data_IF_823668437839
#
_entry.id   IF_823668437839
#
_cell.length_a   1.000
_cell.length_b   1.000
_cell.length_c   1.000
_cell.angle_alpha   90.00
_cell.angle_beta   90.00
_cell.angle_gamma   90.00
#
_symmetry.space_group_name_H-M   'P 1'
#
loop_
_entity.id
_entity.type
_entity.pdbx_description
1 polymer ?
#
# COMPACT_ATOMS: atom_id res chain seq x y z
N UNK A 1 16.13 24.37 -2.41
CA UNK A 1 14.60 24.35 -2.53
C UNK A 1 13.86 23.25 -3.63
N UNK A 2 12.96 23.08 -4.28
CA UNK A 2 12.84 22.17 -5.42
C UNK A 2 12.09 23.22 -6.36
N UNK A 3 12.46 22.92 -7.93
CA UNK A 3 12.27 23.26 -8.61
C UNK A 3 11.59 22.32 -9.65
N UNK A 4 10.22 22.93 -10.39
CA UNK A 4 9.19 22.16 -10.97
C UNK A 4 9.50 22.89 -12.98
N UNK A 5 9.49 21.95 -13.46
CA UNK A 5 9.53 22.47 -15.14
C UNK A 5 7.97 21.25 -15.27
N UNK A 6 7.62 22.48 -16.04
CA UNK A 6 5.89 22.14 -16.21
C UNK A 6 5.68 23.00 -17.91
N UNK A 7 5.56 21.67 -18.54
CA UNK A 7 5.76 22.58 -20.36
C UNK A 7 7.31 22.95 -20.50
N UNK A 8 7.23 24.33 -20.40
CA UNK A 8 8.69 25.12 -20.96
C UNK A 8 8.78 26.07 -19.95
N UNK A 9 7.97 26.22 -18.58
CA UNK A 9 7.90 27.09 -17.56
C UNK A 9 9.06 26.61 -16.65
N UNK A 10 9.33 26.91 -15.84
CA UNK A 10 10.13 26.81 -14.15
C UNK A 10 9.40 27.02 -13.28
N UNK A 11 8.98 26.17 -12.22
CA UNK A 11 8.04 27.18 -10.70
C UNK A 11 9.22 26.17 -9.81
N UNK A 12 9.09 28.01 -8.36
CA UNK A 12 9.79 26.92 -7.34
C UNK A 12 8.21 26.31 -6.78
N UNK A 13 8.66 25.83 -5.64
CA UNK A 13 7.76 24.46 -4.57
C UNK A 13 6.78 25.40 -4.10
N UNK A 14 6.90 26.63 -3.58
CA UNK A 14 6.44 27.52 -3.12
C UNK A 14 5.79 28.82 -3.69
N UNK A 15 5.98 28.65 -4.93
CA UNK A 15 5.38 30.01 -5.89
C UNK A 15 3.68 29.97 -5.76
N UNK A 16 3.37 30.83 -5.26
CA UNK A 16 1.39 31.27 -5.20
C UNK A 16 0.72 30.70 -6.96
N UNK A 17 1.61 30.89 -7.85
CA UNK A 17 1.00 30.71 -9.28
C UNK A 17 0.94 29.03 -9.35
N UNK A 18 1.57 28.54 -8.60
CA UNK A 18 2.04 27.34 -9.18
C UNK A 18 0.65 26.02 -8.92
N UNK A 19 0.09 26.53 -8.02
CA UNK A 19 -1.85 25.91 -7.84
C UNK A 19 -2.61 25.93 -9.11
N UNK A 20 -2.71 26.93 -9.77
CA UNK A 20 -3.30 27.57 -11.12
C UNK A 20 -2.60 26.77 -12.03
N UNK A 21 -0.85 26.74 -12.34
CA UNK A 21 -0.67 26.25 -13.06
C UNK A 21 -0.87 24.62 -13.42
N UNK A 22 -0.38 23.96 -11.92
CA UNK A 22 -0.75 22.61 -11.46
C UNK A 22 -2.27 22.01 -12.04
N UNK A 23 -3.27 22.58 -11.88
CA UNK A 23 -4.73 22.57 -12.29
C UNK A 23 -4.90 22.53 -14.37
N UNK A 24 -4.40 23.58 -14.64
CA UNK A 24 -4.36 23.63 -16.17
C UNK A 24 -3.34 22.66 -16.95
N UNK A 25 -2.33 22.22 -15.65
CA UNK A 25 -1.46 20.89 -16.43
C UNK A 25 -1.76 19.62 -16.38
N UNK A 26 -2.63 19.25 -15.09
CA UNK A 26 -3.94 18.07 -14.54
C UNK A 26 -4.98 17.59 -15.96
N UNK A 27 -5.32 18.79 -16.72
CA UNK A 27 -6.60 18.74 -17.61
C UNK A 27 -5.86 18.72 -18.84
N UNK A 28 -4.60 19.38 -19.03
CA UNK A 28 -3.65 19.07 -20.06
C UNK A 28 -3.18 17.94 -20.38
N UNK A 29 -2.97 16.91 -19.11
CA UNK A 29 -2.22 16.00 -18.60
C UNK A 29 -0.69 16.03 -19.41
N UNK A 30 -0.48 17.10 -18.66
CA UNK A 30 1.12 17.47 -18.75
C UNK A 30 2.32 17.35 -17.50
N UNK A 31 2.96 16.62 -18.11
CA UNK A 31 4.06 16.34 -17.09
C UNK A 31 4.93 16.91 -16.05
N UNK A 32 4.80 17.42 -15.02
CA UNK A 32 5.96 18.03 -14.12
C UNK A 32 6.59 17.09 -14.36
N UNK A 33 8.13 17.81 -14.24
CA UNK A 33 9.66 17.60 -13.78
C UNK A 33 10.17 17.69 -12.71
N UNK A 34 11.10 17.10 -11.73
CA UNK A 34 11.83 17.68 -10.82
C UNK A 34 13.20 18.16 -11.40
N UNK A 35 13.30 19.24 -11.34
CA UNK A 35 14.70 19.83 -11.71
C UNK A 35 15.66 19.59 -10.33
N UNK A 36 16.02 18.51 -9.84
CA UNK A 36 16.75 18.50 -8.51
C UNK A 36 18.10 17.93 -9.41
N UNK A 37 17.60 17.06 -10.50
CA UNK A 37 19.21 16.67 -11.19
C UNK A 37 19.15 16.70 -12.80
N UNK A 38 20.12 16.82 -13.58
CA UNK A 38 20.30 16.93 -14.84
C UNK A 38 20.19 15.62 -15.84
N UNK A 39 19.64 14.98 -16.49
CA UNK A 39 18.19 15.53 -16.94
C UNK A 39 16.93 15.83 -15.75
N UNK A 40 16.08 16.32 -15.82
CA UNK A 40 15.22 15.99 -14.69
C UNK A 40 14.21 15.11 -14.77
N UNK A 41 13.48 14.60 -13.19
CA UNK A 41 13.06 13.47 -13.28
C UNK A 41 11.47 13.74 -13.83
N UNK A 42 10.54 12.89 -14.20
CA UNK A 42 9.39 13.12 -14.06
C UNK A 42 8.65 12.50 -13.46
N UNK A 43 7.67 13.20 -12.80
CA UNK A 43 6.87 13.20 -11.63
C UNK A 43 5.31 13.25 -12.30
N UNK A 44 3.94 13.36 -11.77
CA UNK A 44 2.68 13.53 -11.49
C UNK A 44 2.06 13.99 -10.81
N UNK A 45 0.87 14.35 -11.57
CA UNK A 45 0.16 15.77 -10.87
C UNK A 45 -0.91 14.76 -9.85
N UNK A 46 -0.94 14.74 -8.70
CA UNK A 46 -2.14 14.01 -8.05
C UNK A 46 -3.22 15.51 -7.79
N UNK A 47 -4.52 14.73 -7.49
CA UNK A 47 -5.86 15.64 -7.15
C UNK A 47 -5.82 15.07 -5.95
N UNK A 48 -6.22 15.86 -4.58
CA UNK A 48 -6.83 16.13 -3.46
C UNK A 48 -8.17 17.41 -3.05
N UNK A 49 -9.38 16.96 -3.37
CA UNK A 49 -10.00 17.52 -3.23
C UNK A 49 -10.00 19.08 -4.42
N UNK A 50 -10.46 19.90 -4.13
CA UNK A 50 -9.72 20.96 -5.39
C UNK A 50 -8.18 21.69 -5.78
N UNK A 51 -7.47 20.62 -4.65
CA UNK A 51 -6.15 20.83 -4.82
C UNK A 51 -5.40 19.87 -5.33
N UNK A 52 -4.11 20.22 -6.25
CA UNK A 52 -3.16 19.86 -6.87
C UNK A 52 -1.54 19.55 -6.54
N UNK A 53 -1.76 18.76 -6.40
CA UNK A 53 -0.09 18.04 -5.67
C UNK A 53 1.18 17.45 -6.60
N UNK A 54 2.39 18.17 -6.90
CA UNK A 54 3.03 17.04 -7.41
C UNK A 54 3.50 15.73 -6.84
N UNK A 55 3.41 14.42 -7.63
CA UNK A 55 3.88 13.25 -6.89
C UNK A 55 5.28 12.77 -7.30
N UNK A 56 5.85 11.67 -7.03
CA UNK A 56 7.27 10.64 -7.81
C UNK A 56 6.62 9.85 -8.71
N UNK A 57 7.16 9.75 -9.81
CA UNK A 57 6.32 8.74 -10.52
C UNK A 57 7.14 7.25 -9.72
N UNK A 58 6.42 5.90 -9.77
CA UNK A 58 6.81 5.11 -9.46
C UNK A 58 8.29 4.34 -9.59
N UNK A 59 9.07 4.17 -8.36
CA UNK A 59 10.23 3.65 -8.31
C UNK A 59 11.52 4.92 -8.77
N UNK A 60 10.67 5.72 -8.54
CA UNK A 60 11.83 6.77 -8.86
C UNK A 60 12.09 7.65 -8.27
N UNK A 61 12.13 7.50 -7.12
CA UNK A 61 12.53 8.00 -5.45
C UNK A 61 14.20 7.82 -5.35
N UNK A 62 15.21 6.97 -5.55
CA UNK A 62 16.34 7.16 -5.82
C UNK A 62 17.00 7.64 -6.60
N UNK A 63 16.26 8.26 -7.25
CA UNK A 63 16.95 8.99 -8.41
C UNK A 63 16.82 10.48 -8.55
N UNK A 64 16.07 10.69 -7.45
CA UNK A 64 16.32 12.02 -7.38
C UNK A 64 17.59 12.55 -6.58
N UNK A 65 17.91 13.60 -6.30
CA UNK A 65 19.29 13.89 -5.32
C UNK A 65 18.80 13.70 -3.84
N UNK A 66 19.79 13.22 -3.17
CA UNK A 66 19.48 13.14 -2.16
C UNK A 66 19.25 14.17 -0.95
N UNK A 67 19.31 15.56 -1.32
CA UNK A 67 19.04 16.54 -0.65
C UNK A 67 17.53 17.31 -1.43
N UNK A 68 16.84 16.35 -2.10
CA UNK A 68 15.51 16.65 -2.76
C UNK A 68 14.89 15.98 -2.10
N UNK A 69 13.53 16.75 -1.40
CA UNK A 69 12.38 15.86 -0.90
C UNK A 69 11.48 14.86 -1.16
N UNK A 70 12.12 14.75 -2.69
CA UNK A 70 11.16 13.68 -3.21
C UNK A 70 12.40 12.13 -3.40
N UNK A 71 13.61 12.43 -2.75
CA UNK A 71 14.32 11.29 -2.42
C UNK A 71 13.90 10.16 -1.43
N UNK A 72 14.23 8.93 -1.60
CA UNK A 72 13.98 8.02 -1.01
C UNK A 72 14.98 7.11 -1.14
N UNK A 73 15.21 6.58 0.23
CA UNK A 73 16.53 5.76 0.35
C UNK A 73 15.93 4.26 -0.69
N UNK A 74 17.14 3.74 -1.23
CA UNK A 74 16.45 2.59 -2.22
C UNK A 74 15.80 1.08 -1.61
N UNK A 75 15.19 0.38 -2.47
CA UNK A 75 14.37 -0.22 -2.06
C UNK A 75 14.89 -1.97 -1.94
N UNK A 76 16.19 -1.88 -1.69
CA UNK A 76 16.77 -3.34 -1.01
C UNK A 76 16.45 -3.45 0.13
N UNK A 77 16.33 -2.55 1.43
CA UNK A 77 16.12 -2.60 2.69
C UNK A 77 14.46 -3.28 3.29
N UNK A 78 13.33 -3.24 2.21
CA UNK A 78 12.01 -3.63 2.02
C UNK A 78 12.10 -4.76 1.56
N UNK A 79 10.50 -5.14 1.58
CA UNK A 79 10.66 -6.21 0.67
C UNK A 79 10.36 -5.75 -1.03
N UNK A 80 10.49 -4.53 -1.36
CA UNK A 80 10.08 -4.62 -2.61
C UNK A 80 11.77 -4.87 -3.48
N UNK A 81 12.77 -4.99 -3.01
CA UNK A 81 13.88 -4.98 -3.91
C UNK A 81 13.65 -6.15 -4.48
N UNK A 82 13.07 -7.51 -4.42
CA UNK A 82 13.30 -8.45 -4.91
C UNK A 82 11.85 -8.06 -5.88
N UNK A 83 11.05 -7.62 -6.10
CA UNK A 83 10.33 -7.59 -7.11
C UNK A 83 10.07 -7.09 -7.65
N UNK A 84 10.88 -5.10 -8.02
CA UNK A 84 11.19 -4.38 -9.06
C UNK A 84 12.42 -5.51 -10.00
N UNK A 85 11.56 -5.28 -11.31
CA UNK A 85 12.44 -6.06 -12.72
C UNK A 85 11.67 -7.63 -12.67
N UNK A 86 11.51 -8.00 -11.88
CA UNK A 86 10.66 -9.23 -11.89
C UNK A 86 9.24 -9.40 -11.88
N UNK A 87 8.73 -8.82 -10.81
CA UNK A 87 7.19 -8.17 -10.69
C UNK A 87 6.79 -7.26 -11.16
N UNK A 88 7.42 -6.06 -10.92
CA UNK A 88 7.19 -4.83 -11.06
C UNK A 88 8.00 -4.48 -12.38
N UNK A 89 7.18 -3.53 -13.12
CA UNK A 89 8.07 -2.87 -14.67
C UNK A 89 7.75 -1.39 -14.65
N UNK A 90 8.43 -0.75 -15.29
CA UNK A 90 7.98 0.53 -15.29
C UNK A 90 7.82 0.85 -17.18
N UNK A 91 6.90 1.19 -17.72
CA UNK A 91 6.18 0.61 -19.05
C UNK A 91 6.93 2.16 -19.31
N UNK A 92 6.92 2.05 -21.17
CA UNK A 92 7.19 3.51 -21.81
C UNK A 92 6.38 4.63 -21.49
N UNK A 93 5.47 4.55 -20.81
CA UNK A 93 5.05 5.92 -20.05
C UNK A 93 5.35 6.50 -18.68
N UNK A 94 6.08 4.96 -18.15
CA UNK A 94 6.64 5.50 -16.58
C UNK A 94 5.76 4.71 -15.67
N UNK A 95 4.82 4.80 -16.06
CA UNK A 95 3.76 3.89 -15.07
C UNK A 95 4.46 2.49 -14.57
N UNK A 96 3.96 2.22 -13.55
CA UNK A 96 4.21 0.67 -12.96
C UNK A 96 3.08 -0.76 -13.44
N UNK A 97 3.51 -1.47 -14.76
CA UNK A 97 3.04 -2.98 -14.93
C UNK A 97 3.03 -3.60 -13.77
N UNK A 98 1.86 -4.42 -13.77
CA UNK A 98 2.41 -5.51 -11.83
C UNK A 98 1.80 -7.06 -12.62
N UNK A 99 2.79 -7.46 -12.47
CA UNK A 99 2.66 -8.71 -12.57
C UNK A 99 1.53 -9.75 -11.18
N UNK A 100 0.23 -9.55 -11.65
CA UNK A 100 -0.60 -10.21 -10.42
C UNK A 100 -0.37 -12.02 -9.83
N UNK A 101 -0.10 -12.48 -8.83
CA UNK A 101 -0.22 -13.87 -8.53
C UNK A 101 -1.76 -14.48 -8.37
N UNK A 102 -2.81 -13.51 -8.18
CA UNK A 102 -4.24 -13.57 -8.01
C UNK A 102 -4.89 -13.56 -9.34
N UNK A 103 -6.02 -14.49 -9.50
CA UNK A 103 -7.14 -13.76 -11.02
C UNK A 103 -8.21 -12.76 -10.93
N UNK A 104 -7.87 -12.13 -11.88
CA UNK A 104 -9.02 -11.22 -12.07
C UNK A 104 -10.52 -11.51 -12.88
N UNK A 105 -10.40 -12.84 -12.92
CA UNK A 105 -11.57 -13.71 -13.42
C UNK A 105 -12.29 -14.93 -13.13
N UNK A 106 -13.16 -15.08 -13.06
CA UNK A 106 -14.02 -16.75 -12.48
C UNK A 106 -14.75 -17.52 -13.64
N UNK A 107 -14.26 -18.04 -13.75
CA UNK A 107 -14.67 -19.05 -14.87
C UNK A 107 -15.87 -19.85 -14.16
N UNK A 108 -17.43 -19.74 -14.44
CA UNK A 108 -18.28 -20.14 -13.59
C UNK A 108 -18.60 -21.71 -13.65
N UNK A 109 -18.58 -21.94 -12.42
CA UNK A 109 -18.61 -23.36 -11.96
C UNK A 109 -19.43 -24.14 -12.87
N UNK A 110 -19.32 -24.99 -13.74
CA UNK A 110 -20.03 -26.19 -14.08
C UNK A 110 -19.08 -27.19 -12.98
N UNK A 111 -19.92 -27.52 -12.36
CA UNK A 111 -19.65 -28.68 -11.29
C UNK A 111 -18.59 -29.72 -11.26
N UNK A 112 -17.11 -29.28 -10.56
CA UNK A 112 -15.93 -30.14 -10.61
C UNK A 112 -15.39 -29.58 -8.95
N UNK A 113 -15.23 -30.52 -8.38
CA UNK A 113 -14.68 -30.41 -7.29
C UNK A 113 -13.12 -29.82 -7.13
N UNK A 114 -13.12 -28.54 -6.58
CA UNK A 114 -12.02 -27.59 -5.98
C UNK A 114 -10.66 -28.42 -6.51
N UNK A 115 -9.74 -28.53 -7.46
CA UNK A 115 -8.28 -28.58 -7.48
C UNK A 115 -8.15 -27.39 -6.84
N UNK A 116 -7.83 -28.73 -5.35
CA UNK A 116 -6.40 -27.70 -4.59
C UNK A 116 -5.16 -27.37 -5.40
N UNK A 117 -4.24 -25.95 -5.47
CA UNK A 117 -3.09 -25.59 -6.00
C UNK A 117 -3.11 -25.98 -4.41
N UNK A 118 -2.15 -27.02 -4.12
CA UNK A 118 -0.99 -27.64 -3.03
C UNK A 118 0.30 -26.41 -3.77
N UNK A 119 0.71 -25.70 -3.12
CA UNK A 119 1.66 -24.75 -3.21
C UNK A 119 2.71 -25.59 -2.04
N UNK A 120 2.93 -26.37 -2.79
CA UNK A 120 3.77 -27.15 -1.94
C UNK A 120 5.16 -27.56 -2.82
N UNK A 121 5.47 -26.78 -3.49
CA UNK A 121 6.83 -27.16 -4.38
C UNK A 121 7.29 -25.43 -4.92
N UNK A 122 8.50 -24.81 -3.68
CA UNK A 122 8.69 -23.67 -4.32
C UNK A 122 8.14 -22.26 -3.95
N UNK A 123 7.56 -22.26 -2.46
CA UNK A 123 7.47 -20.59 -1.86
C UNK A 123 8.49 -19.65 -2.02
N UNK A 124 9.98 -20.34 -1.71
CA UNK A 124 10.85 -19.26 -2.16
C UNK A 124 10.81 -18.52 -3.57
N UNK A 125 10.77 -19.50 -4.69
CA UNK A 125 11.15 -18.89 -6.13
C UNK A 125 9.80 -18.00 -6.91
N UNK A 126 8.37 -17.93 -6.09
CA UNK A 126 7.67 -17.38 -6.17
C UNK A 126 7.31 -16.22 -5.91
N UNK A 127 7.97 -16.11 -4.51
CA UNK A 127 7.51 -14.41 -3.96
C UNK A 127 8.28 -13.56 -4.97
N UNK A 128 9.06 -13.59 -5.86
CA UNK A 128 10.04 -12.84 -6.68
C UNK A 128 9.13 -12.61 -7.54
N UNK A 129 8.22 -13.05 -8.69
CA UNK A 129 8.28 -13.77 -9.62
C UNK A 129 6.56 -12.84 -9.69
N UNK A 130 5.82 -12.83 -8.68
CA UNK A 130 4.62 -12.30 -9.22
C UNK A 130 3.90 -11.57 -7.95
N UNK A 131 3.62 -10.82 -7.76
CA UNK A 131 2.80 -9.63 -6.56
C UNK A 131 1.53 -10.71 -6.10
N UNK A 132 1.55 -10.97 -4.56
CA UNK A 132 0.72 -11.24 -3.80
C UNK A 132 -0.48 -10.10 -3.41
N UNK A 133 -1.34 -10.57 -2.65
CA UNK A 133 -3.05 -9.37 -2.78
C UNK A 133 -1.80 -8.68 -1.78
N UNK A 134 -1.27 -9.19 -1.05
CA UNK A 134 -0.67 -8.25 0.23
C UNK A 134 0.38 -7.43 -0.37
N UNK A 135 1.12 -7.92 -1.12
CA UNK A 135 2.31 -7.07 -1.96
C UNK A 135 1.61 -5.69 -2.97
N UNK A 136 0.63 -6.14 -3.50
CA UNK A 136 -0.33 -5.04 -3.54
C UNK A 136 -0.69 -4.25 -3.03
N UNK A 137 -1.03 -4.23 -2.19
CA UNK A 137 -1.60 -3.07 -0.85
C UNK A 137 -0.50 -2.67 -0.66
N UNK A 138 0.66 -3.20 0.02
CA UNK A 138 2.03 -3.00 0.34
C UNK A 138 2.26 -1.75 -1.07
N UNK A 139 2.20 -2.36 -1.80
CA UNK A 139 2.16 -1.37 -3.06
C UNK A 139 1.88 -0.05 -3.17
N UNK A 140 0.47 -0.35 -3.31
CA UNK A 140 -0.64 0.84 -3.11
C UNK A 140 -0.10 2.20 -2.01
N UNK A 141 0.26 0.88 -1.10
CA UNK A 141 0.17 1.86 0.42
C UNK A 141 1.81 3.05 0.01
N UNK A 142 2.68 2.31 -0.30
CA UNK A 142 4.50 3.19 -0.59
C UNK A 142 4.38 3.79 -1.81
N UNK A 143 3.43 3.92 -3.00
CA UNK A 143 3.61 4.22 -4.00
C UNK A 143 2.35 5.46 -3.83
N UNK A 144 1.23 5.59 -2.44
CA UNK A 144 0.08 6.50 -2.28
C UNK A 144 1.31 7.43 -1.03
N UNK A 145 2.27 7.18 -0.32
CA UNK A 145 2.65 7.98 0.02
C UNK A 145 2.54 7.43 1.91
N UNK A 146 1.51 6.82 2.08
CA UNK A 146 0.93 6.21 3.49
C UNK A 146 1.94 5.51 4.14
N UNK A 147 2.83 5.37 3.76
CA UNK A 147 4.18 5.28 4.70
C UNK A 147 4.69 5.99 5.60
N UNK A 148 4.73 7.57 4.67
CA UNK A 148 5.47 8.62 5.47
C UNK A 148 4.64 8.92 6.63
N UNK A 149 5.61 9.44 7.62
CA UNK A 149 5.05 10.39 8.70
C UNK A 149 6.01 11.69 9.24
N UNK A 150 5.14 12.73 9.68
CA UNK A 150 5.64 13.63 10.29
C UNK A 150 4.65 14.18 11.38
N UNK A 151 5.55 14.63 12.57
CA UNK A 151 4.06 15.32 13.57
C UNK A 151 2.93 16.59 12.89
N UNK A 152 4.00 17.59 11.75
CA UNK A 152 2.95 18.34 11.26
C UNK A 152 1.61 17.78 10.34
N UNK A 153 1.35 16.03 10.52
CA UNK A 153 0.39 15.74 9.78
C UNK A 153 -0.83 15.39 10.74
N UNK A 154 -0.14 15.43 12.02
CA UNK A 154 -1.20 14.96 13.33
C UNK A 154 -2.63 15.81 12.62
N UNK A 155 -4.01 15.04 12.84
CA UNK A 155 -5.18 15.49 12.48
C UNK A 155 -5.84 15.84 11.01
N UNK A 156 -4.52 15.23 10.18
CA UNK A 156 -4.85 15.78 8.48
C UNK A 156 -4.82 14.55 7.90
N UNK A 157 -4.96 13.03 8.53
CA UNK A 157 -4.68 12.37 7.97
C UNK A 157 -5.80 11.05 8.07
N UNK A 158 -7.42 11.02 7.35
CA UNK A 158 -8.26 9.88 7.79
C UNK A 158 -8.13 9.08 6.81
N UNK A 159 -9.32 8.47 6.34
CA UNK A 159 -9.97 7.77 5.78
C UNK A 159 -10.17 8.17 4.05
N UNK A 160 -10.63 9.67 4.33
CA UNK A 160 -10.45 10.22 2.72
C UNK A 160 -9.29 10.61 2.21
N UNK A 161 -8.96 10.87 3.06
CA UNK A 161 -6.69 10.88 2.39
C UNK A 161 -6.16 10.05 2.07
N UNK A 162 -6.34 8.42 3.03
CA UNK A 162 -6.37 7.22 2.49
C UNK A 162 -6.64 7.03 1.21
N UNK A 163 -7.77 7.01 0.91
CA UNK A 163 -8.73 6.47 0.04
C UNK A 163 -8.03 7.36 -1.57
N UNK A 164 -8.00 8.76 -1.31
CA UNK A 164 -7.61 9.31 -2.36
C UNK A 164 -6.05 9.22 -2.65
N UNK A 165 -5.25 9.02 -1.94
CA UNK A 165 -3.88 8.47 -2.11
C UNK A 165 -4.16 6.56 -2.72
N UNK A 166 -4.71 6.31 -2.20
CA UNK A 166 -4.77 4.84 -2.90
C UNK A 166 -4.97 4.75 -4.56
N UNK A 167 -6.51 5.79 -4.89
CA UNK A 167 -6.78 6.10 -6.21
C UNK A 167 -5.68 6.70 -7.05
N UNK A 168 -5.16 7.64 -6.45
CA UNK A 168 -4.19 8.37 -7.01
C UNK A 168 -3.04 7.44 -7.70
N UNK A 169 -2.18 6.85 -6.49
CA UNK A 169 -1.16 5.74 -6.69
C UNK A 169 -1.68 4.41 -8.28
N UNK A 170 -3.04 3.83 -7.71
CA UNK A 170 -3.80 3.15 -8.79
C UNK A 170 -3.81 3.68 -10.15
N UNK A 171 -4.02 4.93 -10.50
CA UNK A 171 -3.90 5.51 -11.85
C UNK A 171 -2.92 5.70 -12.68
N UNK A 172 -1.32 5.09 -11.75
CA UNK A 172 -0.31 5.54 -11.87
C UNK A 172 0.50 3.81 -12.05
N UNK A 173 -0.61 2.57 -12.00
CA UNK A 173 -0.46 1.21 -11.91
C UNK A 173 -1.19 1.05 -13.19
N UNK A 174 -0.83 -0.40 -13.81
CA UNK A 174 -1.35 -1.32 -14.91
C UNK A 174 -1.46 -2.83 -14.42
N UNK A 175 -2.27 -3.34 -14.97
CA UNK A 175 -2.19 -5.06 -14.44
C UNK A 175 -3.15 -5.45 -15.74
N UNK A 176 -2.25 -6.81 -15.94
CA UNK A 176 -2.62 -7.22 -17.44
C UNK A 176 -2.88 -6.57 -18.72
N UNK A 177 -2.22 -4.58 -18.99
CA UNK A 177 -2.25 -4.08 -20.26
C UNK A 177 -3.58 -2.81 -19.48
N UNK A 178 -4.39 -2.94 -18.50
CA UNK A 178 -5.36 -2.03 -17.84
C UNK A 178 -4.81 -1.72 -16.87
N UNK A 179 -5.44 -0.08 -16.93
CA UNK A 179 -5.33 0.33 -15.53
C UNK A 179 -5.55 0.02 -14.15
N UNK A 180 -4.89 -0.14 -13.59
CA UNK A 180 -5.63 -0.89 -12.24
C UNK A 180 -6.67 -0.12 -11.34
N UNK A 181 -6.37 1.26 -11.93
CA UNK A 181 -7.72 1.89 -10.94
C UNK A 181 -9.03 1.39 -11.91
N UNK A 182 -9.11 0.47 -12.82
CA UNK A 182 -10.25 0.29 -13.70
C UNK A 182 -10.98 -0.81 -12.87
N UNK A 183 -10.30 -1.46 -12.06
CA UNK A 183 -10.30 -2.86 -11.34
C UNK A 183 -10.80 -2.23 -9.58
N UNK A 184 -9.83 -1.34 -9.24
CA UNK A 184 -9.85 -1.34 -8.28
C UNK A 184 -11.13 -0.29 -7.61
N UNK A 185 -11.43 -0.89 -6.21
CA UNK A 185 -12.83 -0.26 -5.70
C UNK A 185 -12.25 0.28 -4.13
N UNK A 186 -12.47 1.08 -3.67
CA UNK A 186 -12.13 1.88 -2.50
C UNK A 186 -13.46 2.68 -2.02
N UNK A 187 -13.91 2.28 -0.81
CA UNK A 187 -14.92 2.94 -0.59
C UNK A 187 -15.23 4.17 -0.11
N UNK A 188 -15.91 5.58 -1.05
CA UNK A 188 -15.81 6.21 -0.56
C UNK A 188 -16.24 6.96 1.35
N UNK A 189 -15.83 7.98 1.38
CA UNK A 189 -16.50 8.49 2.57
C UNK A 189 -17.69 8.54 3.03
N UNK A 190 -18.81 8.20 4.53
CA UNK A 190 -20.19 7.98 3.65
C UNK A 190 -20.19 9.45 4.35
N UNK A 191 -21.33 10.53 4.00
CA UNK A 191 -22.01 11.64 4.06
C UNK A 191 -23.65 11.42 4.01
N UNK A 192 -24.42 11.65 4.70
CA UNK A 192 -25.46 11.62 5.32
C UNK A 192 -26.22 12.13 4.06
N UNK A 193 -25.82 14.02 3.84
CA UNK A 193 -26.61 14.96 2.85
C UNK A 193 -26.10 14.45 1.76
N UNK A 194 -25.19 13.47 1.22
CA UNK A 194 -25.03 13.56 0.06
C UNK A 194 -25.18 11.76 -0.59
N UNK A 195 -26.13 11.07 0.70
CA UNK A 195 -26.39 9.55 0.64
C UNK A 195 -26.72 9.05 -1.12
N UNK A 196 -27.38 9.78 -1.76
CA UNK A 196 -28.13 9.64 -2.78
C UNK A 196 -26.86 9.57 -4.20
N UNK A 197 -25.85 10.58 -3.91
CA UNK A 197 -24.73 11.17 -5.15
C UNK A 197 -23.40 9.74 -4.72
N UNK A 198 -23.32 9.36 -3.28
CA UNK A 198 -22.20 8.15 -2.94
C UNK A 198 -23.12 7.19 -3.24
N UNK A 199 -24.36 7.00 -3.61
CA UNK A 199 -24.87 5.60 -4.12
C UNK A 199 -24.90 5.48 -5.68
N UNK A 200 -25.17 6.74 -6.40
CA UNK A 200 -24.97 6.40 -8.04
C UNK A 200 -23.45 6.41 -7.97
N UNK A 201 -22.72 6.61 -7.77
CA UNK A 201 -20.90 6.77 -7.98
C UNK A 201 -20.29 6.01 -7.23
N UNK A 202 -20.94 4.53 -6.40
CA UNK A 202 -20.86 3.64 -6.37
C UNK A 202 -21.23 2.51 -6.93
N UNK A 203 -22.86 2.73 -7.73
CA UNK A 203 -23.39 1.83 -8.47
C UNK A 203 -22.54 2.05 -10.05
N UNK A 204 -21.76 2.93 -9.65
CA UNK A 204 -21.14 3.43 -11.31
C UNK A 204 -19.65 2.42 -11.24
N UNK A 205 -18.85 2.58 -10.34
CA UNK A 205 -17.79 2.15 -10.12
C UNK A 205 -17.96 0.53 -9.62
N UNK A 206 -18.90 -0.15 -9.47
CA UNK A 206 -19.15 -1.60 -9.28
C UNK A 206 -19.87 -2.12 -10.82
N UNK A 207 -20.22 -1.39 -11.68
CA UNK A 207 -20.94 -1.78 -12.88
C UNK A 207 -19.58 -2.93 -13.28
N UNK A 208 -18.81 -3.22 -13.31
CA UNK A 208 -17.81 -4.07 -13.81
C UNK A 208 -17.61 -5.69 -13.54
N UNK A 209 -17.97 -5.38 -11.76
CA UNK A 209 -18.32 -5.96 -10.84
C UNK A 209 -19.44 -7.34 -10.55
N UNK A 210 -20.63 -6.41 -11.37
CA UNK A 210 -21.94 -7.08 -11.54
C UNK A 210 -21.64 -8.20 -12.66
N UNK A 211 -22.20 -9.62 -12.51
CA UNK A 211 -22.06 -10.70 -13.16
C UNK A 211 -23.37 -10.85 -14.32
N UNK A 212 -22.86 -10.42 -15.44
CA UNK A 212 -24.02 -10.54 -16.94
C UNK A 212 -24.46 -11.86 -17.17
N UNK A 213 -24.24 -12.79 -15.97
CA UNK A 213 -24.56 -14.11 -16.30
C UNK A 213 -24.10 -14.88 -17.66
N UNK A 214 -23.55 -14.63 -18.30
CA UNK A 214 -23.28 -15.46 -19.81
C UNK A 214 -21.32 -15.27 -19.57
N UNK A 215 -20.42 -16.29 -19.57
CA UNK A 215 -18.99 -16.17 -19.68
C UNK A 215 -18.26 -16.26 -18.17
N UNK A 216 -16.97 -15.94 -18.18
CA UNK A 216 -16.18 -15.91 -17.07
C UNK A 216 -16.49 -14.76 -16.09
N UNK A 217 -16.84 -14.16 -14.88
CA UNK A 217 -17.23 -13.00 -13.95
C UNK A 217 -16.34 -12.45 -14.09
N UNK A 218 -15.98 -11.39 -14.14
CA UNK A 218 -14.67 -10.45 -13.81
C UNK A 218 -14.86 -9.96 -12.46
N UNK A 219 -13.97 -10.16 -11.75
CA UNK A 219 -13.51 -9.69 -10.65
C UNK A 219 -12.70 -8.46 -10.68
N UNK A 220 -12.80 -7.60 -9.53
CA UNK A 220 -12.66 -6.38 -8.84
C UNK A 220 -11.68 -6.33 -7.74
N UNK A 221 -10.76 -5.37 -7.43
CA UNK A 221 -10.18 -5.36 -5.97
C UNK A 221 -10.69 -4.63 -4.94
N UNK A 222 -11.17 -4.61 -3.88
CA UNK A 222 -11.42 -3.34 -3.30
C UNK A 222 -10.01 -3.40 -2.14
N UNK A 223 -10.00 -2.51 -1.30
CA UNK A 223 -8.97 -1.98 -0.51
C UNK A 223 -10.74 -1.02 0.50
N UNK A 224 -10.34 -1.77 1.15
CA UNK A 224 -11.08 -0.82 2.66
C UNK A 224 -10.97 -1.56 4.43
N UNK A 225 -11.17 0.02 4.84
CA UNK A 225 -11.99 -0.52 6.79
C UNK A 225 -12.36 -1.69 6.94
N UNK A 226 -12.28 -2.88 7.81
CA UNK A 226 -13.24 -3.42 8.05
C UNK A 226 -13.90 -2.96 9.36
N UNK A 227 -14.98 -3.18 9.72
CA UNK A 227 -15.61 -2.57 10.88
C UNK A 227 -16.01 -3.85 11.62
N UNK A 228 -16.74 -4.73 11.32
CA UNK A 228 -16.54 -5.76 11.66
C UNK A 228 -16.82 -7.47 11.13
N UNK A 229 -16.63 -8.70 11.87
CA UNK A 229 -16.66 -9.82 11.60
C UNK A 229 -18.54 -10.57 11.84
N UNK A 230 -19.26 -10.82 11.48
CA UNK A 230 -20.39 -11.53 11.72
C UNK A 230 -20.66 -12.84 11.11
N UNK A 231 -20.98 -13.52 11.50
CA UNK A 231 -21.65 -14.54 11.06
C UNK A 231 -22.49 -14.84 10.51
N UNK A 232 -22.14 -15.65 9.19
CA UNK A 232 -23.41 -16.08 7.60
C UNK A 232 -23.50 -17.57 7.95
N UNK A 233 -24.61 -17.58 7.36
CA UNK A 233 -25.47 -19.21 6.95
C UNK A 233 -23.98 -19.65 5.63
N UNK A 234 -23.45 -20.69 6.05
CA UNK A 234 -21.81 -21.34 5.45
C UNK A 234 -21.10 -20.28 5.06
N UNK A 235 -20.71 -19.33 6.35
CA UNK A 235 -19.41 -18.37 6.54
C UNK A 235 -19.67 -17.45 6.93
N UNK A 236 -18.71 -16.47 6.58
CA UNK A 236 -18.80 -15.44 7.27
C UNK A 236 -19.49 -13.98 6.18
N UNK A 237 -19.48 -12.85 6.50
CA UNK A 237 -19.85 -10.89 6.68
C UNK A 237 -18.52 -10.47 6.78
N UNK A 238 -17.88 -9.31 6.00
CA UNK A 238 -16.77 -8.78 6.42
C UNK A 238 -17.66 -7.72 6.65
N UNK A 239 -17.96 -6.70 7.72
CA UNK A 239 -19.04 -5.50 7.19
C UNK A 239 -17.27 -4.13 7.47
N UNK A 240 -17.71 -3.33 6.06
CA UNK A 240 -16.82 -2.28 6.15
C UNK A 240 -17.03 -1.37 6.36
N UNK A 241 -16.12 -0.28 6.77
CA UNK A 241 -16.65 0.99 6.65
C UNK A 241 -17.04 2.11 5.56
N UNK A 242 -18.35 2.67 5.54
CA UNK A 242 -18.46 3.67 4.68
C UNK A 242 -19.57 2.65 3.71
N UNK A 243 -19.88 1.53 3.82
CA UNK A 243 -20.43 0.37 2.83
C UNK A 243 -21.69 0.02 3.46
N UNK A 244 -22.92 0.05 2.51
CA UNK A 244 -24.11 -0.16 3.26
C UNK A 244 -24.53 -1.64 2.74
N UNK A 245 -23.18 -2.66 2.56
CA UNK A 245 -23.37 -4.18 2.75
C UNK A 245 -22.39 -4.68 2.75
N UNK A 246 -22.20 -6.04 3.35
CA UNK A 246 -21.06 -6.53 3.68
C UNK A 246 -20.53 -7.25 2.71
N UNK A 247 -19.90 -8.01 2.68
CA UNK A 247 -18.60 -8.69 1.47
C UNK A 247 -19.20 -10.22 2.13
N UNK A 248 -19.38 -11.22 1.45
CA UNK A 248 -19.34 -12.26 1.89
C UNK A 248 -18.36 -13.45 1.96
N UNK A 249 -17.83 -14.27 2.52
CA UNK A 249 -16.83 -14.89 2.69
C UNK A 249 -16.87 -16.55 3.18
N UNK A 250 -16.62 -17.74 2.27
CA UNK A 250 -16.81 -19.09 2.55
C UNK A 250 -16.06 -19.50 3.36
N UNK A 251 -17.30 -20.24 4.19
CA UNK A 251 -16.75 -20.90 5.83
C UNK A 251 -15.39 -21.51 6.27
N UNK A 252 -14.63 -22.20 5.07
CA UNK A 252 -13.59 -22.54 4.94
C UNK A 252 -12.25 -21.69 4.35
N UNK A 253 -12.33 -21.07 3.89
CA UNK A 253 -11.67 -19.92 3.42
C UNK A 253 -11.62 -18.82 4.41
N UNK A 254 -12.51 -18.67 4.95
CA UNK A 254 -12.55 -17.52 6.47
C UNK A 254 -11.27 -18.62 7.72
N UNK A 255 -12.10 -19.33 7.84
CA UNK A 255 -10.57 -20.64 8.82
C UNK A 255 -9.66 -20.50 8.44
N UNK A 256 -8.89 -19.84 7.43
CA UNK A 256 -7.72 -20.85 6.70
C UNK A 256 -6.94 -19.35 7.11
N UNK A 257 -7.75 -17.97 6.48
CA UNK A 257 -7.43 -16.97 6.64
C UNK A 257 -7.08 -16.09 8.00
N UNK A 258 -7.85 -16.38 8.87
CA UNK A 258 -8.19 -16.05 10.16
C UNK A 258 -7.01 -16.87 11.19
N UNK A 259 -6.36 -18.12 10.13
CA UNK A 259 -5.47 -18.65 10.74
C UNK A 259 -4.05 -18.14 10.25
N UNK A 260 -4.09 -17.51 9.51
CA UNK A 260 -2.93 -17.06 8.77
C UNK A 260 -2.60 -15.20 8.66
N UNK A 261 -3.83 -14.80 9.72
CA UNK A 261 -3.47 -13.43 10.11
C UNK A 261 -4.41 -13.23 11.33
N UNK A 262 -3.60 -14.31 12.05
CA UNK A 262 -3.75 -14.05 13.51
C UNK A 262 -3.44 -12.60 14.34
N UNK A 263 -2.41 -12.87 13.89
CA UNK A 263 -1.36 -11.93 14.53
C UNK A 263 -1.89 -10.42 14.41
N UNK A 264 -2.75 -9.79 13.26
CA UNK A 264 -3.32 -8.74 12.61
C UNK A 264 -4.90 -8.75 13.20
N UNK A 265 -5.38 -9.84 13.45
CA UNK A 265 -6.31 -9.85 14.20
C UNK A 265 -5.82 -9.65 15.87
N UNK A 266 -5.43 -10.00 16.45
CA UNK A 266 -4.84 -9.67 17.59
C UNK A 266 -4.50 -8.36 17.66
N UNK A 267 -3.78 -7.49 17.24
CA UNK A 267 -3.27 -6.32 17.23
C UNK A 267 -4.42 -5.75 17.12
N UNK A 268 -4.97 -5.46 15.99
CA UNK A 268 -6.37 -4.73 15.69
C UNK A 268 -7.38 -5.05 16.91
N UNK A 269 -7.99 -6.00 17.57
CA UNK A 269 -8.50 -6.08 18.68
C UNK A 269 -7.90 -6.05 20.23
N UNK A 270 -7.05 -5.56 20.22
CA UNK A 270 -6.41 -4.80 21.09
C UNK A 270 -6.27 -3.39 21.47
N UNK A 271 -6.95 -2.48 20.09
CA UNK A 271 -6.87 -1.09 20.45
C UNK A 271 -7.84 -0.50 19.62
N UNK A 272 -8.82 0.28 20.16
CA UNK A 272 -9.86 0.78 19.07
C UNK A 272 -9.32 1.82 18.17
N UNK A 273 -8.19 2.00 18.92
CA UNK A 273 -7.42 3.26 17.78
C UNK A 273 -6.83 2.92 16.23
N UNK A 274 -6.51 1.05 16.55
CA UNK A 274 -6.29 0.61 15.23
C UNK A 274 -6.94 0.36 14.25
N UNK A 275 -6.64 0.06 12.94
CA UNK A 275 -7.57 -0.02 11.93
C UNK A 275 -7.02 -1.13 11.24
N UNK A 276 -8.10 -2.11 10.91
CA UNK A 276 -7.98 -3.19 10.33
C UNK A 276 -8.21 -2.93 8.56
N UNK A 277 -7.22 -2.86 8.18
CA UNK A 277 -7.74 -2.93 6.36
C UNK A 277 -7.46 -4.05 5.49
N UNK A 278 -8.41 -4.55 5.05
CA UNK A 278 -7.91 -5.32 3.84
C UNK A 278 -7.85 -4.94 2.32
N UNK A 279 -7.24 -6.09 1.58
CA UNK A 279 -7.36 -6.17 0.24
C UNK A 279 -8.12 -7.36 -0.09
N UNK A 280 -9.42 -6.71 -1.08
CA UNK A 280 -9.88 -8.68 -1.44
C UNK A 280 -10.27 -8.60 -2.91
N UNK A 281 -10.49 -9.50 -3.92
CA UNK A 281 -10.79 -9.63 -5.17
C UNK A 281 -12.50 -10.53 -4.90
N UNK A 282 -13.13 -9.75 -5.46
CA UNK A 282 -14.55 -10.07 -4.98
C UNK A 282 -15.31 -9.96 -6.30
N UNK A 283 -16.59 -10.37 -6.62
CA UNK A 283 -17.73 -9.85 -7.88
C UNK A 283 -18.96 -9.65 -6.89
N UNK A 284 -19.84 -8.89 -7.95
CA UNK A 284 -20.90 -9.17 -7.20
C UNK A 284 -22.15 -10.16 -7.91
N UNK A 285 -22.78 -10.86 -7.53
CA UNK A 285 -23.64 -11.74 -8.21
C UNK A 285 -25.18 -11.22 -8.77
N UNK A 286 -25.63 -11.82 -9.67
CA UNK A 286 -26.96 -10.99 -10.23
C UNK A 286 -27.83 -10.82 -9.42
N UNK A 287 -28.07 -11.37 -7.47
CA UNK A 287 -28.48 -11.10 -7.13
C UNK A 287 -28.54 -9.94 -5.76
N UNK A 288 -27.03 -9.02 -6.32
CA UNK A 288 -26.02 -7.74 -5.55
C UNK A 288 -25.50 -8.74 -4.56
N UNK A 289 -24.62 -9.70 -4.64
CA UNK A 289 -24.11 -10.32 -3.18
C UNK A 289 -22.86 -10.38 -3.29
N UNK A 290 -22.42 -9.50 -2.87
CA UNK A 290 -20.49 -9.25 -3.13
C UNK A 290 -19.93 -10.34 -2.22
N UNK A 291 -19.20 -10.90 -3.29
CA UNK A 291 -18.27 -12.46 -2.93
C UNK A 291 -17.16 -12.67 -2.55
N UNK A 292 -16.00 -12.36 -1.66
CA UNK A 292 -14.51 -12.47 -1.78
C UNK A 292 -14.22 -13.65 -2.46
N UNK A 293 -13.16 -13.64 -3.24
CA UNK A 293 -12.42 -15.05 -3.76
C UNK A 293 -10.91 -15.35 -3.31
N UNK A 294 -10.49 -13.87 -2.63
CA UNK A 294 -8.76 -14.23 -2.05
C UNK A 294 -8.91 -12.59 -1.41
N UNK A 295 -7.99 -12.58 0.20
CA UNK A 295 -8.26 -11.73 0.58
C UNK A 295 -6.89 -11.56 1.42
N UNK A 296 -6.15 -10.18 1.66
CA UNK A 296 -5.28 -10.23 2.57
C UNK A 296 -5.55 -8.74 3.39
N UNK A 297 -4.71 -9.09 4.34
CA UNK A 297 -5.29 -8.07 5.36
C UNK A 297 -3.82 -7.34 5.89
N UNK A 298 -4.11 -5.84 6.42
CA UNK A 298 -2.48 -5.25 7.05
C UNK A 298 -3.65 -4.30 8.32
N UNK A 299 -2.71 -4.61 9.58
CA UNK A 299 -3.15 -3.70 10.57
C UNK A 299 -2.04 -1.93 10.15
N UNK A 300 -2.89 -0.89 10.33
CA UNK A 300 -2.60 0.38 10.51
C UNK A 300 -2.59 0.76 12.02
N UNK A 301 -1.96 1.73 12.24
CA UNK A 301 -2.22 2.49 13.74
C UNK A 301 -3.29 3.94 13.31
N UNK A 302 -3.62 5.09 14.29
CA UNK A 302 -4.07 5.80 14.41
C UNK A 302 -3.97 6.89 13.22
N UNK A 303 -2.65 7.17 13.15
CA UNK A 303 -1.69 7.67 11.31
C UNK A 303 -1.38 6.80 10.49
N UNK A 304 -2.44 6.11 10.06
CA UNK A 304 -2.41 5.13 9.13
C UNK A 304 -1.41 4.57 8.29
N UNK A 305 -0.42 4.56 9.61
CA UNK A 305 0.58 3.86 9.52
C UNK A 305 0.69 2.46 9.55
N UNK A 306 1.33 1.52 8.64
CA UNK A 306 1.49 0.25 8.78
C UNK A 306 2.08 -0.56 10.10
N UNK A 307 2.05 -1.25 10.63
CA UNK A 307 2.83 -2.05 11.59
C UNK A 307 2.36 -3.41 11.61
N UNK A 308 3.54 -4.45 12.86
CA UNK A 308 3.18 -5.77 12.08
C UNK A 308 3.20 -5.80 13.75
N UNK A 309 3.99 -5.58 14.66
CA UNK A 309 4.26 -5.80 15.86
C UNK A 309 3.77 -5.12 16.88
N UNK A 310 3.80 -5.11 18.51
CA UNK A 310 3.77 -4.66 19.46
C UNK A 310 4.89 -3.24 19.74
N UNK A 311 5.59 -3.87 19.58
CA UNK A 311 7.26 -3.12 19.67
C UNK A 311 7.29 -2.12 18.14
N UNK A 312 6.98 -2.86 17.46
CA UNK A 312 7.07 -1.81 15.60
C UNK A 312 6.11 -0.37 16.34
N UNK A 313 5.06 -1.16 16.70
CA UNK A 313 3.89 0.11 16.93
C UNK A 313 4.55 1.11 18.10
N UNK A 314 5.11 0.52 19.51
CA UNK A 314 6.04 1.43 20.33
C UNK A 314 6.70 2.30 19.55
N UNK A 315 7.57 2.15 18.73
CA UNK A 315 8.48 2.45 18.21
C UNK A 315 7.89 3.80 16.80
N UNK A 316 7.10 3.74 16.32
CA UNK A 316 6.19 4.30 15.62
C UNK A 316 5.54 5.28 16.42
N UNK A 317 4.61 5.65 17.47
CA UNK A 317 4.42 6.02 18.58
C UNK A 317 5.40 7.58 19.24
N UNK A 318 7.01 6.59 19.18
CA UNK A 318 7.57 7.53 19.48
C UNK A 318 8.62 8.75 18.68
N UNK A 319 8.42 7.64 17.68
CA UNK A 319 8.64 8.74 16.14
C UNK A 319 7.07 9.91 15.58
N UNK A 320 6.19 9.43 16.42
CA UNK A 320 4.84 10.14 15.67
C UNK A 320 5.16 11.72 16.47
N UNK A 321 5.65 11.76 17.46
CA UNK A 321 5.87 13.00 17.49
C UNK A 321 6.71 13.64 17.60
N UNK A 322 8.11 13.62 16.77
CA UNK A 322 8.84 14.06 16.02
C UNK A 322 8.27 14.93 14.71
N UNK A 323 8.86 15.93 14.31
CA UNK A 323 9.00 17.20 13.54
C UNK A 323 9.39 16.33 11.79
N UNK A 324 10.48 15.64 12.37
CA UNK A 324 11.28 15.12 10.88
C UNK A 324 10.47 13.95 10.61
N UNK A 325 10.90 13.56 9.11
CA UNK A 325 9.80 12.10 8.11
C UNK A 325 10.80 10.97 9.16
N UNK A 326 9.38 10.27 9.38
CA UNK A 326 9.64 8.78 9.30
C UNK A 326 9.25 7.76 7.87
N UNK A 327 9.46 6.82 7.44
CA UNK A 327 9.24 6.38 6.10
C UNK A 327 8.92 4.76 6.91
N UNK A 328 8.22 3.96 7.07
CA UNK A 328 7.75 2.87 7.42
C UNK A 328 8.47 1.86 5.83
N UNK A 329 9.51 0.72 6.54
CA UNK A 329 9.48 -0.55 5.33
C UNK A 329 8.41 -1.26 5.41
N UNK A 330 7.92 -1.95 3.87
CA UNK A 330 6.77 -2.74 4.15
C UNK A 330 7.53 -3.98 3.50
N UNK A 331 6.64 -5.34 4.30
CA UNK A 331 7.35 -6.64 3.44
C UNK A 331 7.20 -7.13 2.00
N UNK A 332 6.53 -6.22 1.92
CA UNK A 332 5.67 -7.01 0.23
C UNK A 332 5.28 -8.70 0.04
N UNK A 333 6.20 -8.81 -0.15
CA UNK A 333 6.18 -10.76 -0.44
C UNK A 333 6.64 -11.24 0.49
N UNK A 334 7.94 -11.03 1.35
CA UNK A 334 8.99 -11.28 2.22
C UNK A 334 7.53 -11.75 2.99
N UNK A 335 8.75 -13.21 4.00
CA UNK A 335 7.45 -13.66 4.98
C UNK A 335 8.05 -13.27 6.28
N UNK A 336 8.07 -13.27 7.49
CA UNK A 336 8.49 -13.14 8.60
C UNK A 336 9.45 -13.63 9.28
N UNK A 337 10.48 -14.49 9.15
CA UNK A 337 11.36 -14.79 9.01
C UNK A 337 12.53 -13.82 8.77
N UNK A 338 12.37 -13.46 7.75
CA UNK A 338 13.41 -12.48 6.96
C UNK A 338 13.45 -11.07 7.80
N UNK A 339 14.41 -10.50 7.59
CA UNK A 339 14.94 -8.86 8.26
C UNK A 339 14.48 -8.59 7.02
N UNK A 340 13.50 -6.92 7.21
CA UNK A 340 13.35 -6.15 6.88
C UNK A 340 13.80 -4.96 7.31
N UNK A 341 13.87 -3.25 7.01
CA UNK A 341 13.45 -2.23 7.99
C UNK A 341 12.57 -1.74 8.04
N UNK A 342 12.48 -2.02 9.23
CA UNK A 342 11.30 -1.03 10.37
C UNK A 342 11.15 0.28 9.86
N UNK A 343 11.73 0.96 9.97
CA UNK A 343 11.42 2.58 9.63
C UNK A 343 12.91 3.17 8.62
N UNK A 344 12.74 3.74 8.19
CA UNK A 344 13.77 4.58 7.71
C UNK A 344 13.69 6.14 8.62
N UNK A 345 14.76 6.99 8.48
CA UNK A 345 14.78 8.24 8.95
C UNK A 345 15.54 9.12 7.73
N UNK A 346 15.27 9.34 6.70
CA UNK A 346 15.93 9.91 5.17
C UNK A 346 16.66 11.25 5.52
N UNK A 347 16.15 11.78 6.15
CA UNK A 347 16.42 13.42 6.79
C UNK A 347 17.34 13.36 8.25
N UNK A 348 17.70 12.56 8.70
CA UNK A 348 18.63 12.21 9.53
C UNK A 348 20.19 13.09 9.47
N UNK A 349 20.84 13.40 10.37
CA UNK A 349 22.05 14.17 10.15
C UNK A 349 23.33 13.57 10.93
N UNK A 350 24.66 13.45 11.19
CA UNK A 350 25.29 13.17 9.19
C UNK A 350 24.83 12.23 8.17
N UNK A 351 23.90 11.14 8.62
CA UNK A 351 23.83 10.16 7.87
C UNK A 351 22.59 9.60 7.99
N UNK A 352 21.46 9.17 6.48
CA UNK A 352 20.24 8.56 7.02
C UNK A 352 20.19 7.62 7.65
N UNK A 353 19.25 7.29 8.88
CA UNK A 353 19.13 5.92 9.92
C UNK A 353 17.94 5.07 9.52
N UNK A 354 18.60 3.76 9.27
CA UNK A 354 18.13 2.55 8.82
C UNK A 354 17.44 1.44 10.19
N UNK A 355 16.38 1.63 10.69
CA UNK A 355 15.78 1.06 12.21
C UNK A 355 15.50 -0.45 12.01
N UNK A 356 16.01 -1.21 12.52
CA UNK A 356 15.73 -2.78 12.38
C UNK A 356 14.76 -3.30 13.98
N UNK A 357 14.02 -3.71 13.90
CA UNK A 357 13.60 -4.21 14.96
C UNK A 357 13.70 -6.07 15.02
N UNK A 358 14.72 -6.99 15.36
CA UNK A 358 14.81 -7.74 15.69
C UNK A 358 13.68 -9.35 17.01
N UNK A 359 13.10 -9.29 16.57
CA UNK A 359 12.38 -10.47 17.26
C UNK A 359 12.75 -11.40 18.25
N UNK A 360 12.24 -11.93 19.17
CA UNK A 360 12.67 -12.84 19.88
C UNK A 360 12.96 -14.21 19.53
N UNK A 361 12.28 -14.72 18.33
CA UNK A 361 12.42 -15.54 17.42
C UNK A 361 13.14 -15.78 16.75
N UNK A 362 14.41 -14.89 16.75
CA UNK A 362 15.18 -14.64 15.69
C UNK A 362 16.25 -15.27 16.07
N UNK A 363 16.45 -16.54 14.86
CA UNK A 363 17.28 -17.44 14.80
C UNK A 363 18.95 -16.77 14.44
N UNK A 364 20.28 -17.93 14.47
CA UNK A 364 21.18 -17.36 13.60
C UNK A 364 21.21 -16.60 11.92
N UNK A 365 20.54 -17.20 11.23
CA UNK A 365 20.06 -17.20 9.58
C UNK A 365 19.55 -15.60 9.55
N UNK A 366 18.30 -15.28 10.47
CA UNK A 366 18.02 -14.34 10.50
C UNK A 366 19.18 -12.96 10.68
N UNK A 367 19.66 -13.41 11.72
CA UNK A 367 20.97 -12.15 12.36
C UNK A 367 21.88 -11.95 11.18
N UNK A 368 22.38 -13.37 10.24
CA UNK A 368 23.02 -13.02 8.91
C UNK A 368 22.41 -12.32 8.24
N UNK A 369 21.36 -12.45 7.92
CA UNK A 369 20.49 -12.11 6.60
C UNK A 369 20.74 -10.39 6.88
N UNK A 370 20.44 -9.92 8.36
CA UNK A 370 20.15 -8.73 8.90
C UNK A 370 21.38 -7.76 8.60
N UNK A 371 23.16 -8.58 9.07
CA UNK A 371 24.24 -8.25 8.89
C UNK A 371 24.19 -7.63 7.44
N UNK A 372 23.96 -8.86 6.64
CA UNK A 372 24.05 -8.32 4.75
C UNK A 372 23.26 -7.49 4.77
N UNK A 373 22.17 -6.99 5.01
CA UNK A 373 20.97 -5.61 4.64
C UNK A 373 22.03 -4.51 5.09
N UNK A 374 22.17 -4.47 6.02
CA UNK A 374 23.43 -3.81 6.69
C UNK A 374 24.46 -2.81 5.90
N UNK A 375 25.41 -4.07 5.56
CA UNK A 375 26.40 -4.33 5.05
C UNK A 375 26.32 -3.57 3.15
N UNK A 376 24.91 -4.27 3.18
CA UNK A 376 24.78 -3.58 1.56
C UNK A 376 24.82 -1.96 1.41
N UNK A 377 24.44 -1.15 2.56
CA UNK A 377 23.98 0.14 2.70
C UNK A 377 25.20 0.38 3.64
N UNK A 378 26.41 0.95 3.14
CA UNK A 378 27.62 1.72 4.73
C UNK A 378 26.68 2.99 4.82
N UNK A 379 26.15 3.29 3.62
CA UNK A 379 26.25 4.79 3.45
C UNK A 379 24.97 5.35 4.58
N UNK A 380 24.16 4.36 5.46
CA UNK A 380 23.09 5.04 6.34
C UNK A 380 23.62 4.26 7.75
N UNK A 381 23.38 4.52 8.72
CA UNK A 381 23.37 4.15 10.18
C UNK A 381 22.40 3.54 10.47
N UNK A 382 23.02 1.92 10.89
CA UNK A 382 22.08 0.99 11.66
C UNK A 382 21.36 1.26 13.04
N UNK A 383 20.24 1.30 13.36
CA UNK A 383 19.74 1.27 14.74
C UNK A 383 19.17 0.15 14.81
N UNK A 384 19.23 -0.43 16.25
CA UNK A 384 18.81 -1.90 16.10
C UNK A 384 18.72 -2.20 17.19
N UNK A 385 17.16 -2.86 17.61
CA UNK A 385 16.40 -2.99 19.04
C UNK A 385 15.86 -4.35 18.82
N UNK A 386 16.88 -5.34 19.31
CA UNK A 386 16.86 -6.61 19.33
C UNK A 386 16.25 -6.80 21.25
N UNK A 387 14.38 -7.10 21.19
CA UNK A 387 13.44 -7.44 22.07
C UNK A 387 14.14 -8.37 23.26
N UNK A 388 15.02 -9.34 22.49
CA UNK A 388 15.56 -10.34 23.59
C UNK A 388 16.61 -9.87 24.55
N UNK A 389 17.66 -8.43 24.07
CA UNK A 389 18.63 -7.98 25.11
C UNK A 389 17.56 -6.42 25.58
N UNK A 390 16.60 -6.38 25.36
CA UNK A 390 15.87 -5.65 26.62
C UNK A 390 15.32 -4.43 25.81
N UNK A 391 14.79 -3.29 26.96
CA UNK A 391 14.18 -1.87 26.64
C UNK A 391 14.94 -1.31 24.69
N UNK A 392 13.79 -0.67 24.20
CA UNK A 392 13.66 0.48 23.42
C UNK A 392 15.41 0.88 23.18
N UNK A 393 16.43 0.97 22.32
CA UNK A 393 17.56 2.27 22.56
C UNK A 393 16.59 3.66 22.18
N UNK A 394 17.94 4.63 22.80
CA UNK A 394 17.42 5.86 22.67
C UNK A 394 17.34 5.88 21.07
N UNK A 395 16.22 7.25 20.39
CA UNK A 395 15.90 7.61 18.98
C UNK A 395 16.98 8.54 18.77
N UNK A 396 18.05 8.62 17.62
CA UNK A 396 19.09 9.12 16.78
C UNK A 396 18.97 10.51 16.85
#
# INVERSE_FOLDING_TARGET
>A
MRQFLIGDQTFDEDAPELQARLERAYAQKLRPLCRCKNPPLPMYIARVDDLYFIKRMPLSGPGHDPACSSYQPPYELSGLGSLIGNAIHIDASGKAALKLEFALTKKGTRGAPASSSEASESALRNETKKLSLRAVLHYLWEAGELTEWRSSWSGKRGWGRVRTSLINAASQMTARGEPLSDILFVPEVFHQEDREGIASRRANALANALDAGHGPRKLMVTVAEVKDFAVARGGQKIVVRHLPFPFMIQGWTWRRLSARYETELELWRSSEDFHLIMIATFGISAAGIASIEEIAMMVVNENWIPFESIHEQHLLERLSRLKRKSVKGLRFNLSREQPVVSITLPEQRPAPVAMFIVPISAGKDYELALNEIIAARPEMTPWIWRIAEGEMPPLP
#
